data_IF_368103550347
#
_entry.id   IF_368103550347
#
_cell.length_a   1.000
_cell.length_b   1.000
_cell.length_c   1.000
_cell.angle_alpha   90.00
_cell.angle_beta   90.00
_cell.angle_gamma   90.00
#
_symmetry.space_group_name_H-M   'P 1'
#
loop_
_entity.id
_entity.type
_entity.pdbx_description
1 polymer ?
#
# COMPACT_ATOMS: atom_id res chain seq x y z
N UNK A 1 31.11 -26.62 -47.03
CA UNK A 1 32.61 -26.25 -47.06
C UNK A 1 32.84 -25.71 -45.51
N UNK A 2 32.67 -26.41 -44.73
CA UNK A 2 34.51 -26.95 -44.42
C UNK A 2 34.95 -25.65 -43.81
N UNK A 3 34.97 -25.50 -42.47
CA UNK A 3 36.20 -26.33 -41.33
C UNK A 3 37.10 -25.13 -41.43
N UNK A 4 38.32 -24.59 -40.62
CA UNK A 4 38.66 -25.65 -39.39
C UNK A 4 39.28 -24.17 -37.98
N UNK A 5 38.96 -24.84 -36.59
CA UNK A 5 39.79 -24.42 -36.04
C UNK A 5 41.25 -24.65 -35.83
N UNK A 6 42.06 -24.11 -35.05
CA UNK A 6 43.10 -25.40 -34.27
C UNK A 6 43.43 -25.11 -32.73
N UNK A 7 43.41 -25.34 -31.66
CA UNK A 7 43.40 -26.45 -31.87
C UNK A 7 43.03 -27.21 -30.13
N UNK A 8 42.34 -28.59 -29.89
CA UNK A 8 43.45 -29.59 -29.32
C UNK A 8 43.81 -29.48 -28.28
N UNK A 9 43.50 -29.78 -26.55
CA UNK A 9 43.09 -31.99 -26.82
C UNK A 9 42.25 -32.29 -25.68
N UNK A 10 41.12 -33.07 -25.95
CA UNK A 10 40.66 -33.25 -25.10
C UNK A 10 41.43 -34.40 -24.14
N UNK A 11 41.29 -34.45 -23.01
CA UNK A 11 41.29 -35.51 -21.98
C UNK A 11 40.14 -35.87 -20.77
N UNK A 12 39.00 -36.71 -20.54
CA UNK A 12 38.47 -37.14 -19.89
C UNK A 12 39.08 -37.52 -18.54
N UNK A 13 38.47 -36.88 -17.22
CA UNK A 13 38.66 -38.33 -16.31
C UNK A 13 38.39 -37.37 -14.64
N UNK A 14 37.26 -37.01 -14.08
CA UNK A 14 37.01 -37.78 -13.02
C UNK A 14 38.14 -37.08 -11.82
N UNK A 15 37.05 -36.20 -10.76
CA UNK A 15 37.64 -35.76 -9.93
C UNK A 15 36.03 -34.97 -9.66
N UNK A 16 35.24 -36.19 -8.56
CA UNK A 16 34.31 -36.01 -7.63
C UNK A 16 35.62 -34.93 -6.42
N UNK A 17 36.04 -33.97 -6.50
CA UNK A 17 36.37 -33.23 -5.57
C UNK A 17 35.51 -32.49 -4.57
N UNK A 18 35.50 -33.17 -3.31
CA UNK A 18 34.20 -33.03 -2.26
C UNK A 18 33.65 -31.56 -2.39
N UNK A 19 32.30 -31.40 -2.30
CA UNK A 19 31.77 -30.17 -1.46
C UNK A 19 32.39 -30.31 0.11
N UNK A 20 33.13 -29.60 -0.03
CA UNK A 20 33.58 -29.21 1.59
C UNK A 20 33.16 -28.89 2.08
N UNK A 21 31.70 -29.23 2.53
CA UNK A 21 31.17 -29.44 4.15
C UNK A 21 32.39 -29.33 4.92
N UNK A 22 32.97 -28.22 5.43
CA UNK A 22 33.38 -28.01 6.42
C UNK A 22 32.13 -28.20 6.87
N UNK A 23 31.71 -29.14 7.61
CA UNK A 23 31.31 -29.69 8.47
C UNK A 23 32.23 -29.75 9.78
N UNK A 24 32.43 -28.51 10.31
CA UNK A 24 33.07 -28.87 11.74
C UNK A 24 32.82 -29.34 12.59
N UNK A 25 33.67 -30.09 12.50
CA UNK A 25 33.46 -31.39 14.16
C UNK A 25 33.38 -31.28 14.73
N UNK A 26 32.40 -31.41 15.58
CA UNK A 26 32.57 -30.89 17.05
C UNK A 26 32.95 -31.03 17.88
N UNK A 27 34.42 -30.02 17.80
CA UNK A 27 35.47 -30.57 18.88
C UNK A 27 34.90 -30.94 20.54
N UNK A 28 35.33 -32.11 20.68
CA UNK A 28 34.69 -32.95 21.54
C UNK A 28 35.51 -32.76 23.49
N UNK A 29 35.87 -31.76 22.96
CA UNK A 29 36.73 -30.62 24.14
C UNK A 29 36.01 -29.46 24.14
N UNK A 30 35.32 -28.86 24.05
CA UNK A 30 34.72 -27.71 24.01
C UNK A 30 33.45 -27.06 25.47
N UNK A 31 33.56 -26.50 25.84
CA UNK A 31 32.45 -26.34 26.89
C UNK A 31 31.07 -26.13 26.51
N UNK A 32 29.62 -26.87 27.15
CA UNK A 32 28.71 -26.28 26.49
C UNK A 32 27.50 -26.76 27.56
N UNK A 33 26.01 -25.99 26.88
CA UNK A 33 25.15 -26.01 27.86
C UNK A 33 24.45 -27.44 26.82
N UNK A 34 23.92 -28.26 27.55
CA UNK A 34 23.01 -29.30 27.58
C UNK A 34 21.68 -28.50 27.51
N UNK A 35 20.78 -28.75 26.21
CA UNK A 35 19.14 -27.96 26.06
C UNK A 35 18.39 -29.72 25.47
N UNK A 36 17.65 -29.03 26.42
CA UNK A 36 16.41 -30.75 26.63
C UNK A 36 15.26 -30.17 26.39
N UNK A 37 14.72 -30.69 25.83
CA UNK A 37 13.13 -30.90 25.10
C UNK A 37 12.11 -31.39 26.12
N UNK A 38 12.21 -32.15 27.36
CA UNK A 38 11.65 -32.55 28.70
C UNK A 38 12.64 -32.66 29.48
N UNK A 39 12.52 -33.07 30.76
CA UNK A 39 13.30 -33.36 31.87
C UNK A 39 14.04 -34.76 31.62
N UNK A 40 15.33 -34.82 31.29
CA UNK A 40 16.36 -36.25 30.89
C UNK A 40 15.93 -36.30 29.57
N UNK A 41 15.23 -35.76 28.79
CA UNK A 41 15.13 -35.63 27.31
C UNK A 41 16.17 -34.68 26.32
N UNK A 42 17.21 -34.77 25.73
CA UNK A 42 17.87 -33.88 24.97
C UNK A 42 17.64 -33.96 24.16
N UNK A 43 17.59 -32.26 24.00
CA UNK A 43 17.33 -31.58 22.47
C UNK A 43 17.61 -31.89 21.14
N UNK A 44 17.72 -32.59 20.16
CA UNK A 44 18.27 -33.19 19.25
C UNK A 44 17.42 -32.09 18.00
N UNK A 45 18.79 -32.04 16.73
CA UNK A 45 18.58 -31.10 15.44
C UNK A 45 17.98 -29.67 15.81
N UNK A 46 18.48 -29.35 16.80
CA UNK A 46 18.03 -27.72 17.54
C UNK A 46 19.35 -26.94 16.64
N UNK A 47 19.11 -26.13 15.65
CA UNK A 47 19.61 -25.08 15.72
C UNK A 47 19.90 -23.83 16.30
N UNK A 48 21.09 -23.87 16.67
CA UNK A 48 21.87 -23.00 18.04
C UNK A 48 22.83 -22.06 17.49
N UNK A 49 22.89 -20.47 17.85
CA UNK A 49 24.13 -19.43 17.82
C UNK A 49 24.05 -19.21 19.03
N UNK A 50 25.51 -18.64 19.72
CA UNK A 50 26.09 -18.16 20.78
C UNK A 50 26.57 -16.77 20.53
N UNK A 51 26.60 -15.83 21.16
CA UNK A 51 27.01 -14.73 20.86
C UNK A 51 27.30 -13.58 21.75
N UNK A 52 28.14 -13.01 22.11
CA UNK A 52 28.33 -11.43 23.40
C UNK A 52 27.15 -10.98 23.73
N UNK A 53 26.95 -10.13 24.91
CA UNK A 53 26.14 -9.17 24.98
C UNK A 53 25.84 -8.01 23.83
N UNK A 54 27.19 -7.93 23.37
CA UNK A 54 27.59 -7.17 21.87
C UNK A 54 26.87 -6.96 21.03
N UNK A 55 26.92 -8.63 20.52
CA UNK A 55 25.89 -9.26 19.33
C UNK A 55 27.38 -10.30 18.72
N UNK A 56 28.58 -10.06 18.89
CA UNK A 56 29.41 -10.81 18.11
C UNK A 56 29.10 -12.35 18.50
N UNK A 57 29.38 -12.69 17.15
CA UNK A 57 28.88 -14.32 17.33
C UNK A 57 30.13 -15.34 17.16
N UNK A 58 29.70 -16.08 18.40
CA UNK A 58 30.61 -16.62 18.80
C UNK A 58 31.05 -18.24 18.56
N UNK A 59 29.54 -18.94 18.65
CA UNK A 59 29.33 -20.18 17.67
C UNK A 59 28.19 -20.54 16.90
N UNK A 60 27.75 -21.28 15.76
CA UNK A 60 26.92 -21.49 15.42
C UNK A 60 26.79 -23.27 14.85
N UNK A 61 25.74 -23.57 15.06
CA UNK A 61 25.61 -25.29 15.14
C UNK A 61 24.15 -25.80 15.33
N UNK A 62 24.38 -27.11 15.30
CA UNK A 62 22.84 -27.71 15.12
C UNK A 62 23.20 -28.46 16.62
N UNK A 63 22.37 -28.92 17.37
CA UNK A 63 22.59 -29.93 18.69
C UNK A 63 22.50 -31.52 18.12
N UNK A 64 23.13 -32.63 18.70
CA UNK A 64 22.90 -33.62 18.17
C UNK A 64 22.17 -34.49 19.49
N UNK A 65 21.88 -35.62 18.92
CA UNK A 65 21.67 -36.72 20.24
C UNK A 65 21.29 -36.35 21.91
N UNK A 66 23.11 -35.88 21.78
CA UNK A 66 23.51 -35.67 23.55
C UNK A 66 22.58 -34.03 23.55
N UNK A 67 22.34 -33.27 23.03
CA UNK A 67 21.53 -31.83 23.59
C UNK A 67 22.62 -30.47 23.33
N UNK A 68 23.94 -31.21 22.89
CA UNK A 68 24.93 -29.90 23.62
C UNK A 68 25.11 -28.97 22.70
N UNK A 69 24.86 -27.93 22.86
CA UNK A 69 25.34 -26.63 22.53
C UNK A 69 26.77 -26.29 22.82
N UNK A 70 27.56 -26.24 21.79
CA UNK A 70 28.88 -26.24 22.27
C UNK A 70 29.49 -24.42 22.05
N UNK A 71 30.27 -24.04 23.08
CA UNK A 71 30.26 -22.36 23.21
C UNK A 71 31.90 -22.29 23.48
N UNK A 72 32.87 -21.14 22.85
CA UNK A 72 34.21 -20.53 23.89
C UNK A 72 34.14 -19.45 24.45
N UNK A 73 34.55 -19.71 25.03
CA UNK A 73 34.75 -17.78 25.77
C UNK A 73 35.43 -16.88 25.40
N UNK A 74 34.90 -15.68 25.31
CA UNK A 74 35.96 -14.33 24.65
C UNK A 74 36.09 -13.67 25.97
N UNK A 75 37.25 -13.21 25.71
CA UNK A 75 38.14 -12.64 26.74
C UNK A 75 37.46 -11.16 26.99
N UNK A 76 37.37 -10.99 28.03
CA UNK A 76 36.86 -9.82 28.98
C UNK A 76 35.11 -9.64 28.93
N UNK A 77 34.30 -11.14 28.55
CA UNK A 77 33.03 -11.00 28.60
C UNK A 77 32.34 -12.19 29.11
N UNK A 78 31.82 -11.62 29.96
CA UNK A 78 31.09 -11.94 30.92
C UNK A 78 29.49 -12.68 30.97
N UNK A 79 28.90 -12.04 29.64
CA UNK A 79 27.35 -12.18 29.29
C UNK A 79 27.27 -12.66 27.93
N UNK A 80 26.90 -14.11 27.94
CA UNK A 80 27.08 -14.52 27.01
C UNK A 80 24.83 -15.04 26.29
N UNK A 81 25.02 -14.77 24.91
CA UNK A 81 23.69 -15.10 24.55
C UNK A 81 23.50 -16.18 23.66
N UNK A 82 22.49 -17.10 23.99
CA UNK A 82 22.49 -18.13 23.38
C UNK A 82 20.94 -18.83 22.22
N UNK A 83 20.89 -18.54 21.18
CA UNK A 83 19.56 -18.64 20.55
C UNK A 83 19.80 -19.71 19.92
N UNK A 84 18.53 -20.40 20.11
CA UNK A 84 17.79 -21.61 19.12
C UNK A 84 16.32 -21.04 18.46
N UNK A 85 15.81 -22.37 17.75
CA UNK A 85 14.91 -21.57 16.52
C UNK A 85 13.24 -20.75 17.84
N UNK A 86 12.97 -21.50 19.16
CA UNK A 86 12.01 -21.30 19.97
C UNK A 86 12.63 -20.06 21.17
N UNK A 87 14.06 -20.27 21.17
CA UNK A 87 14.12 -19.63 22.92
C UNK A 87 15.64 -19.06 22.61
N UNK A 88 15.39 -18.01 23.40
CA UNK A 88 17.01 -16.88 23.53
C UNK A 88 16.99 -17.18 25.30
N UNK A 89 18.37 -17.60 25.45
CA UNK A 89 18.63 -17.65 26.79
C UNK A 89 19.83 -16.01 27.20
N UNK A 90 20.10 -15.70 28.23
CA UNK A 90 21.21 -14.58 28.63
C UNK A 90 21.63 -15.63 29.49
N UNK A 91 22.96 -16.29 29.58
CA UNK A 91 23.71 -16.40 30.57
C UNK A 91 24.80 -15.54 31.11
N UNK A 92 25.07 -15.54 32.78
CA UNK A 92 26.32 -14.90 33.38
C UNK A 92 27.13 -16.21 33.10
N UNK A 93 28.44 -15.71 32.40
CA UNK A 93 29.77 -17.01 32.78
C UNK A 93 30.63 -16.31 33.14
N UNK A 94 31.25 -16.28 34.15
CA UNK A 94 32.10 -15.88 35.47
C UNK A 94 33.53 -16.57 34.75
N UNK A 95 34.72 -15.78 34.37
CA UNK A 95 35.89 -16.21 34.24
C UNK A 95 36.06 -17.85 34.77
N UNK A 96 36.02 -17.74 35.67
CA UNK A 96 36.40 -18.84 36.71
C UNK A 96 35.62 -20.23 35.85
N UNK A 97 34.60 -20.20 35.23
CA UNK A 97 33.90 -21.35 34.98
C UNK A 97 34.27 -22.00 33.64
N UNK A 98 35.47 -20.98 32.53
CA UNK A 98 36.25 -21.58 31.47
C UNK A 98 37.25 -22.70 32.00
N UNK A 99 37.87 -22.26 33.79
CA UNK A 99 39.05 -23.03 33.92
C UNK A 99 38.89 -24.73 34.63
N UNK A 100 37.51 -24.65 34.29
CA UNK A 100 36.52 -26.04 34.83
C UNK A 100 36.48 -27.08 34.21
N UNK A 101 36.29 -28.11 34.41
CA UNK A 101 36.24 -29.66 33.02
C UNK A 101 35.10 -28.53 32.21
N UNK A 102 34.63 -29.53 30.96
CA UNK A 102 33.60 -28.93 30.49
C UNK A 102 32.40 -29.28 30.48
N UNK A 103 31.94 -30.69 31.87
CA UNK A 103 30.96 -31.19 32.44
C UNK A 103 30.49 -30.14 33.48
N UNK A 104 31.35 -29.77 34.20
CA UNK A 104 30.90 -28.60 35.49
C UNK A 104 30.75 -27.43 34.64
N UNK A 105 30.49 -26.94 33.37
CA UNK A 105 30.86 -25.78 32.93
C UNK A 105 29.00 -25.18 33.04
N UNK A 106 28.48 -25.90 32.97
CA UNK A 106 26.82 -26.00 33.08
C UNK A 106 26.46 -25.51 34.02
N UNK A 107 26.77 -26.24 35.38
CA UNK A 107 26.60 -26.12 36.70
C UNK A 107 26.87 -24.53 36.98
N UNK A 108 28.24 -24.31 36.89
CA UNK A 108 28.78 -23.05 36.57
C UNK A 108 28.43 -21.40 36.08
N UNK A 109 27.27 -21.52 35.06
CA UNK A 109 26.79 -20.83 34.48
C UNK A 109 25.34 -19.75 35.08
N UNK A 110 25.15 -18.92 35.20
CA UNK A 110 24.02 -18.39 36.10
C UNK A 110 22.97 -17.75 34.74
N UNK A 111 21.51 -18.46 34.97
CA UNK A 111 20.83 -17.65 33.69
C UNK A 111 19.91 -16.47 33.83
N UNK A 112 20.37 -15.55 33.67
CA UNK A 112 19.97 -14.06 34.25
C UNK A 112 18.24 -14.28 33.46
N UNK A 113 18.28 -14.48 32.00
CA UNK A 113 16.73 -14.03 31.45
C UNK A 113 16.86 -15.11 30.41
N UNK A 114 15.50 -15.60 30.55
CA UNK A 114 14.67 -16.98 29.03
C UNK A 114 14.20 -15.75 28.52
N UNK A 115 13.80 -16.08 26.82
CA UNK A 115 12.62 -15.10 26.44
C UNK A 115 12.21 -16.20 25.25
N UNK A 116 11.22 -16.36 25.22
CA UNK A 116 10.70 -17.12 23.98
C UNK A 116 10.58 -16.09 22.44
N UNK A 117 10.75 -17.29 21.66
CA UNK A 117 10.79 -16.43 20.38
C UNK A 117 9.06 -15.42 20.21
N UNK A 118 8.26 -16.51 20.79
CA UNK A 118 7.00 -16.06 21.05
C UNK A 118 6.93 -14.44 21.83
N UNK A 119 7.51 -14.09 22.79
CA UNK A 119 7.68 -13.17 23.43
C UNK A 119 8.52 -12.07 22.89
N UNK A 120 9.78 -12.64 21.83
CA UNK A 120 10.16 -11.96 21.13
C UNK A 120 9.53 -10.80 19.98
N UNK A 121 8.21 -11.72 19.39
CA UNK A 121 7.93 -11.47 18.60
C UNK A 121 6.32 -10.57 19.06
N UNK A 122 5.98 -10.75 19.59
CA UNK A 122 4.77 -9.97 21.02
C UNK A 122 5.87 -8.83 21.22
N UNK A 123 6.47 -8.41 22.00
CA UNK A 123 7.19 -7.38 22.55
C UNK A 123 7.70 -5.90 20.65
N UNK A 124 8.02 -6.94 19.40
CA UNK A 124 8.41 -5.90 18.48
C UNK A 124 6.49 -5.80 17.90
N UNK A 125 6.16 -6.40 17.85
CA UNK A 125 4.88 -5.99 17.67
C UNK A 125 4.04 -4.62 18.65
N UNK A 126 4.20 -4.84 19.97
CA UNK A 126 3.66 -3.58 20.73
C UNK A 126 4.38 -2.10 20.23
N UNK A 127 6.40 -2.62 19.96
CA UNK A 127 6.90 -1.56 20.15
C UNK A 127 6.96 -0.97 18.22
N UNK A 128 6.30 -1.49 17.41
CA UNK A 128 5.58 -1.49 16.05
C UNK A 128 4.21 -0.75 16.46
N UNK A 129 3.44 -1.12 17.40
CA UNK A 129 2.19 -0.55 17.87
C UNK A 129 2.17 1.33 18.37
N UNK A 130 3.25 0.87 19.02
CA UNK A 130 3.32 2.51 19.99
C UNK A 130 3.87 3.58 19.06
N UNK A 131 5.12 2.97 17.91
CA UNK A 131 5.65 3.56 16.91
C UNK A 131 4.14 4.09 15.89
N UNK A 132 3.48 3.07 15.73
CA UNK A 132 2.48 3.99 14.75
C UNK A 132 1.56 4.85 15.67
N UNK A 133 1.41 4.71 17.09
CA UNK A 133 0.57 5.69 17.75
C UNK A 133 1.16 7.08 17.85
N UNK A 134 2.53 6.86 18.46
CA UNK A 134 3.33 8.34 18.17
C UNK A 134 3.38 8.75 16.75
N UNK A 135 3.58 8.07 15.89
CA UNK A 135 3.22 8.26 14.65
C UNK A 135 1.71 9.01 14.18
N UNK A 136 1.28 8.65 14.70
CA UNK A 136 -0.59 9.36 14.29
C UNK A 136 -0.32 10.37 15.17
N UNK A 137 -0.21 10.40 16.62
CA UNK A 137 -0.56 11.94 17.15
C UNK A 137 0.48 13.11 17.06
N UNK A 138 2.01 12.90 16.10
CA UNK A 138 2.48 13.89 15.72
C UNK A 138 1.92 14.53 14.04
N UNK A 139 0.85 13.51 13.56
CA UNK A 139 0.23 13.70 12.49
C UNK A 139 -1.16 14.49 12.84
N UNK A 140 -1.89 14.23 13.84
CA UNK A 140 -3.16 14.89 14.77
C UNK A 140 -2.50 16.14 14.94
N UNK A 141 -1.47 16.15 15.61
CA UNK A 141 -0.95 17.97 15.96
C UNK A 141 -0.55 18.50 14.67
N UNK A 142 0.05 17.95 14.02
CA UNK A 142 0.58 18.88 12.72
C UNK A 142 -0.90 19.54 11.77
N UNK A 143 -1.87 18.18 11.96
CA UNK A 143 -3.20 18.69 11.56
C UNK A 143 -4.08 20.10 11.99
N UNK A 144 -3.64 19.73 13.61
CA UNK A 144 -4.55 20.92 14.25
C UNK A 144 -3.49 22.11 14.18
N UNK A 145 -2.63 22.13 13.86
CA UNK A 145 -2.07 23.39 13.36
C UNK A 145 -2.17 23.92 11.88
N UNK A 146 -2.60 22.92 11.08
CA UNK A 146 -2.72 23.63 9.79
C UNK A 146 -3.87 23.94 9.65
N UNK A 147 -5.14 22.80 10.53
CA UNK A 147 -6.41 23.76 10.00
C UNK A 147 -6.94 24.88 10.86
N UNK A 148 -6.29 25.00 11.47
CA UNK A 148 -6.32 26.50 12.71
C UNK A 148 -5.93 28.08 11.48
N UNK A 149 -4.68 27.33 11.11
CA UNK A 149 -4.45 28.24 10.08
C UNK A 149 -4.78 28.36 8.81
N UNK A 150 -5.70 27.52 8.23
CA UNK A 150 -6.46 27.56 7.07
C UNK A 150 -5.74 28.13 6.39
N UNK A 151 -4.58 27.90 5.73
CA UNK A 151 -3.59 28.78 4.43
C UNK A 151 -3.02 27.85 3.79
N UNK A 152 -3.69 26.28 3.79
CA UNK A 152 -2.87 25.88 2.18
C UNK A 152 -4.11 25.78 1.08
N UNK A 153 -3.74 25.69 -0.16
CA UNK A 153 -3.60 25.53 -1.19
C UNK A 153 -5.17 25.20 -1.67
N UNK A 154 -6.01 24.71 -0.84
CA UNK A 154 -7.60 24.39 -0.96
C UNK A 154 -8.57 25.12 0.04
N UNK A 155 -7.44 26.00 1.06
CA UNK A 155 -8.37 26.94 2.03
C UNK A 155 -9.46 27.33 1.52
N UNK A 156 -9.65 28.26 0.45
CA UNK A 156 -10.81 28.16 -0.44
C UNK A 156 -12.22 26.90 -0.33
N UNK A 157 -12.06 26.15 0.06
CA UNK A 157 -12.94 24.77 0.07
C UNK A 157 -13.86 25.15 1.20
N UNK A 158 -13.22 26.13 2.57
CA UNK A 158 -14.02 26.31 3.41
C UNK A 158 -13.03 26.15 4.53
N UNK A 159 -13.57 26.18 6.11
CA UNK A 159 -12.82 26.12 7.34
C UNK A 159 -12.82 24.47 7.64
N UNK A 160 -11.45 23.73 7.95
CA UNK A 160 -11.83 22.79 8.43
C UNK A 160 -12.15 22.40 9.47
N UNK A 161 -12.64 21.23 10.89
CA UNK A 161 -12.81 20.72 11.63
C UNK A 161 -11.46 20.99 12.75
N UNK A 162 -11.74 22.00 14.04
CA UNK A 162 -10.11 22.03 14.50
C UNK A 162 -9.43 20.81 15.07
N UNK A 163 -10.00 20.24 14.99
CA UNK A 163 -9.19 18.65 15.41
C UNK A 163 -9.79 17.72 14.55
N UNK A 164 -8.92 16.47 14.23
CA UNK A 164 -8.92 15.57 13.96
C UNK A 164 -9.24 14.41 14.68
N UNK A 165 -10.13 13.68 14.37
CA UNK A 165 -10.82 12.06 14.97
C UNK A 165 -11.20 11.04 13.74
N UNK A 166 -10.86 10.03 13.67
CA UNK A 166 -11.25 8.85 12.65
C UNK A 166 -12.23 8.83 12.81
N UNK A 167 -13.62 9.55 13.66
CA UNK A 167 -15.19 9.27 13.89
C UNK A 167 -15.15 10.35 13.51
N UNK A 168 -15.11 11.78 13.98
CA UNK A 168 -15.30 12.89 12.67
C UNK A 168 -15.26 12.82 10.99
N UNK A 169 -13.82 12.41 10.70
CA UNK A 169 -13.56 11.87 9.35
C UNK A 169 -14.25 10.88 8.93
N UNK A 170 -14.50 10.26 9.31
CA UNK A 170 -15.04 9.15 9.03
C UNK A 170 -16.63 8.82 8.51
N UNK A 171 -17.31 9.48 9.60
CA UNK A 171 -18.85 10.07 9.79
C UNK A 171 -18.74 11.13 8.31
N UNK A 172 -18.14 11.84 8.07
CA UNK A 172 -18.32 13.00 6.96
C UNK A 172 -17.78 11.68 5.67
N UNK A 173 -16.81 11.69 5.44
CA UNK A 173 -16.64 10.38 4.53
C UNK A 173 -17.60 9.59 3.71
N UNK A 174 -18.03 8.89 4.87
CA UNK A 174 -19.04 7.33 5.04
C UNK A 174 -20.17 8.64 4.09
N UNK A 175 -20.39 9.36 5.29
CA UNK A 175 -22.05 10.09 4.65
C UNK A 175 -21.99 10.57 3.50
N UNK A 176 -20.98 11.12 2.81
CA UNK A 176 -21.20 11.76 1.40
C UNK A 176 -20.66 10.12 0.44
N UNK A 177 -20.09 9.37 0.88
CA UNK A 177 -20.16 8.15 -0.29
C UNK A 177 -21.72 7.63 -0.33
N UNK A 178 -22.31 7.48 1.17
CA UNK A 178 -23.67 7.10 0.80
C UNK A 178 -24.52 7.76 -0.23
N UNK A 179 -24.32 8.78 -0.05
CA UNK A 179 -24.85 10.05 -0.75
C UNK A 179 -24.92 9.79 -2.43
N UNK A 180 -23.81 9.69 -2.69
CA UNK A 180 -23.32 9.44 -3.83
C UNK A 180 -23.51 7.76 -4.55
N UNK A 181 -23.82 6.83 -3.57
CA UNK A 181 -23.82 5.46 -3.82
C UNK A 181 -25.25 5.10 -3.74
N UNK A 182 -26.10 6.14 -3.07
CA UNK A 182 -27.35 6.20 -3.10
C UNK A 182 -28.01 6.70 -4.08
N UNK A 183 -27.52 7.63 -4.94
CA UNK A 183 -27.87 8.53 -5.84
C UNK A 183 -27.56 7.52 -7.23
N UNK A 184 -26.89 7.03 -7.15
CA UNK A 184 -26.46 5.94 -8.19
C UNK A 184 -27.70 4.70 -8.72
N UNK A 185 -27.99 3.87 -6.81
CA UNK A 185 -28.34 3.14 -7.03
C UNK A 185 -30.10 3.75 -7.46
N UNK A 186 -30.25 4.81 -6.91
CA UNK A 186 -32.02 5.67 -6.88
C UNK A 186 -31.71 5.25 -8.77
N UNK A 187 -30.89 5.79 -9.44
CA UNK A 187 -30.65 5.78 -10.67
C UNK A 187 -30.84 5.02 -11.81
N UNK A 188 -30.25 3.33 -11.15
CA UNK A 188 -30.14 2.42 -11.79
C UNK A 188 -31.58 1.23 -11.48
N UNK A 189 -32.29 2.07 -10.80
CA UNK A 189 -33.76 1.61 -10.36
C UNK A 189 -34.32 1.32 -11.77
N UNK A 190 -35.30 0.42 -11.67
CA UNK A 190 -35.94 0.28 -13.54
C UNK A 190 -35.30 0.29 -14.58
N UNK A 191 -34.08 -0.33 -14.39
CA UNK A 191 -33.46 -0.34 -15.66
C UNK A 191 -32.00 0.20 -15.83
N UNK A 192 -32.09 1.42 -15.41
CA UNK A 192 -31.09 2.22 -15.73
C UNK A 192 -31.24 3.20 -16.58
N UNK A 193 -30.32 4.52 -16.73
CA UNK A 193 -29.99 5.00 -17.41
C UNK A 193 -30.03 4.53 -19.08
N UNK A 194 -31.07 4.86 -20.06
CA UNK A 194 -30.98 4.49 -21.55
C UNK A 194 -30.13 5.56 -22.31
N UNK A 195 -29.31 4.91 -22.92
CA UNK A 195 -27.82 5.44 -23.69
C UNK A 195 -28.84 6.52 -24.90
N UNK A 196 -29.57 5.94 -25.50
CA UNK A 196 -30.40 6.58 -26.79
C UNK A 196 -30.85 8.09 -26.13
N UNK A 197 -31.14 8.38 -24.99
CA UNK A 197 -31.57 9.91 -24.20
C UNK A 197 -30.26 10.57 -24.07
N UNK A 198 -28.92 10.16 -25.20
CA UNK A 198 -27.60 10.95 -24.64
C UNK A 198 -27.67 12.21 -25.28
N UNK A 199 -27.44 13.33 -24.60
CA UNK A 199 -27.63 14.61 -25.16
C UNK A 199 -25.73 15.04 -24.54
N UNK A 200 -24.93 14.98 -25.78
CA UNK A 200 -23.73 16.14 -25.83
C UNK A 200 -24.20 17.68 -25.76
N UNK A 201 -23.33 18.09 -24.17
CA UNK A 201 -22.86 19.24 -23.66
C UNK A 201 -22.08 19.63 -23.58
N UNK A 202 -21.36 20.98 -23.92
CA UNK A 202 -19.84 21.51 -23.56
C UNK A 202 -20.05 21.56 -22.36
N UNK A 203 -18.60 22.02 -22.17
CA UNK A 203 -18.04 22.38 -20.58
C UNK A 203 -18.87 23.25 -19.95
N UNK A 204 -19.07 24.39 -20.39
CA UNK A 204 -20.00 25.50 -19.62
C UNK A 204 -21.39 25.28 -19.74
N UNK A 205 -21.95 24.37 -20.29
CA UNK A 205 -23.44 23.79 -20.30
C UNK A 205 -23.55 23.24 -18.54
N UNK A 206 -22.44 22.43 -18.40
CA UNK A 206 -22.55 22.33 -16.83
C UNK A 206 -22.65 22.72 -15.92
N UNK A 207 -21.77 23.63 -15.96
CA UNK A 207 -20.94 24.99 -15.27
C UNK A 207 -20.24 26.09 -15.32
N UNK A 208 -19.48 26.75 -14.87
CA UNK A 208 -18.60 27.61 -14.75
C UNK A 208 -17.10 26.85 -15.23
N UNK A 209 -16.82 27.34 -16.28
CA UNK A 209 -15.29 27.20 -16.86
C UNK A 209 -14.51 28.16 -16.66
N UNK A 210 -13.78 28.68 -15.89
CA UNK A 210 -13.40 29.70 -15.94
C UNK A 210 -11.56 29.19 -16.09
N UNK A 211 -10.79 30.44 -16.59
CA UNK A 211 -9.34 29.51 -16.89
C UNK A 211 -8.89 28.21 -17.51
N UNK A 212 -9.90 27.50 -18.65
CA UNK A 212 -9.58 26.34 -18.78
C UNK A 212 -8.82 26.11 -19.90
N UNK A 213 -7.60 26.77 -20.04
CA UNK A 213 -6.68 26.49 -20.27
C UNK A 213 -5.89 26.05 -19.27
N UNK A 214 -6.18 26.74 -18.09
CA UNK A 214 -5.29 25.80 -17.15
C UNK A 214 -5.70 23.92 -16.69
N UNK A 215 -6.45 24.06 -16.74
CA UNK A 215 -7.23 22.54 -16.42
C UNK A 215 -6.79 21.70 -18.23
N UNK A 216 -6.81 22.25 -19.12
CA UNK A 216 -6.26 21.52 -20.20
C UNK A 216 -4.40 21.38 -19.98
N UNK A 217 -3.86 22.53 -19.92
CA UNK A 217 -2.48 22.70 -19.31
C UNK A 217 -2.68 21.42 -18.67
N UNK A 218 -2.72 20.88 -17.48
CA UNK A 218 -2.51 19.70 -15.95
C UNK A 218 -3.47 18.78 -16.83
N UNK A 219 -3.82 18.44 -17.37
CA UNK A 219 -4.73 17.24 -17.74
C UNK A 219 -3.62 16.86 -19.54
N UNK A 220 -2.79 17.62 -19.40
CA UNK A 220 -1.91 17.20 -21.03
C UNK A 220 -0.51 16.71 -20.11
N UNK A 221 -0.36 16.87 -18.84
CA UNK A 221 0.81 16.60 -18.20
C UNK A 221 0.81 14.94 -17.84
N UNK A 222 2.04 14.58 -18.02
CA UNK A 222 2.21 13.00 -17.47
C UNK A 222 1.92 12.31 -16.22
N UNK A 223 1.17 11.75 -16.20
CA UNK A 223 0.26 10.82 -14.70
C UNK A 223 1.65 10.47 -13.46
N UNK A 224 2.84 10.43 -14.21
CA UNK A 224 3.76 10.58 -12.95
C UNK A 224 4.06 12.25 -12.33
N UNK A 225 4.08 13.18 -13.31
CA UNK A 225 4.27 14.06 -12.58
C UNK A 225 3.26 15.16 -12.04
N UNK A 226 2.15 14.81 -12.52
CA UNK A 226 0.65 15.18 -11.81
C UNK A 226 0.59 14.61 -10.45
N UNK A 227 1.00 13.58 -9.76
CA UNK A 227 1.10 12.83 -8.50
C UNK A 227 1.93 13.72 -7.44
N UNK A 228 2.93 14.76 -8.55
CA UNK A 228 3.59 15.60 -7.08
C UNK A 228 2.50 16.68 -6.76
N UNK A 229 1.90 16.93 -7.58
CA UNK A 229 0.76 17.99 -7.15
C UNK A 229 1.49 19.24 -6.74
N UNK A 230 2.28 19.68 -7.54
CA UNK A 230 3.54 20.71 -7.25
C UNK A 230 3.63 22.00 -8.29
N UNK A 231 4.22 23.10 -8.40
CA UNK A 231 4.48 24.16 -9.77
C UNK A 231 3.90 24.29 -10.30
N UNK A 232 3.65 25.13 -11.12
CA UNK A 232 2.61 26.14 -11.95
C UNK A 232 1.53 25.66 -12.46
N UNK A 233 1.18 24.61 -12.65
CA UNK A 233 0.87 23.49 -13.57
C UNK A 233 -0.45 23.58 -12.13
N UNK A 234 0.20 22.90 -10.97
CA UNK A 234 -0.86 22.52 -9.96
C UNK A 234 -1.12 23.23 -9.22
N UNK A 235 -0.58 25.12 -9.57
CA UNK A 235 -0.84 26.31 -8.51
C UNK A 235 -1.85 26.67 -9.76
N UNK A 236 -2.15 26.80 -10.97
CA UNK A 236 -2.97 27.10 -11.81
C UNK A 236 -4.24 26.42 -11.78
N UNK A 237 -3.83 24.99 -11.61
CA UNK A 237 -5.46 24.45 -11.33
C UNK A 237 -6.04 24.98 -10.19
N UNK A 238 -5.19 25.05 -9.50
CA UNK A 238 -5.66 25.47 -7.69
C UNK A 238 -6.16 26.65 -8.01
N UNK A 239 -6.05 27.28 -8.80
CA UNK A 239 -6.50 28.78 -8.92
C UNK A 239 -8.09 28.48 -9.68
N UNK A 240 -7.76 28.24 -10.89
CA UNK A 240 -9.16 27.70 -11.60
C UNK A 240 -9.99 27.56 -10.58
N UNK A 241 -9.81 26.35 -9.84
CA UNK A 241 -11.01 25.31 -9.06
C UNK A 241 -11.20 26.51 -7.97
N UNK A 242 -10.65 27.23 -7.57
CA UNK A 242 -11.25 28.59 -6.60
C UNK A 242 -12.11 29.66 -7.32
N UNK A 243 -11.79 30.09 -8.60
CA UNK A 243 -12.88 30.27 -9.11
C UNK A 243 -14.13 29.68 -9.83
N UNK A 244 -14.14 29.03 -9.32
CA UNK A 244 -15.54 27.62 -9.49
C UNK A 244 -15.44 26.66 -10.70
N UNK A 245 -13.81 27.06 -11.42
CA UNK A 245 -14.37 25.90 -12.66
C UNK A 245 -14.48 24.13 -12.20
N UNK A 246 -15.45 23.56 -12.79
CA UNK A 246 -15.73 22.61 -11.89
C UNK A 246 -14.97 21.90 -12.51
N UNK A 247 -14.44 21.87 -13.83
CA UNK A 247 -13.39 20.52 -13.79
C UNK A 247 -12.19 20.95 -13.28
N UNK A 248 -11.84 21.87 -12.82
CA UNK A 248 -10.46 22.30 -11.93
C UNK A 248 -10.86 21.51 -10.81
N UNK A 249 -11.64 21.34 -9.98
CA UNK A 249 -12.36 21.20 -8.74
C UNK A 249 -12.21 19.16 -9.22
N UNK A 250 -12.81 18.96 -10.10
CA UNK A 250 -12.34 17.36 -10.85
C UNK A 250 -11.81 16.86 -10.41
N UNK A 251 -10.35 17.28 -11.12
CA UNK A 251 -8.98 17.29 -11.46
C UNK A 251 -8.30 17.19 -9.66
N UNK A 252 -8.89 18.52 -9.26
CA UNK A 252 -7.95 18.44 -7.79
C UNK A 252 -8.56 16.75 -7.20
N UNK A 253 -9.65 16.95 -7.46
CA UNK A 253 -10.41 15.47 -6.40
C UNK A 253 -9.27 14.18 -7.22
N UNK A 254 -9.07 14.10 -8.42
CA UNK A 254 -8.57 13.23 -8.91
C UNK A 254 -7.34 12.98 -8.33
N UNK A 255 -6.14 13.76 -8.11
CA UNK A 255 -4.74 14.39 -8.13
C UNK A 255 -5.06 13.68 -6.58
N UNK A 256 -5.96 13.87 -5.55
CA UNK A 256 -5.81 13.41 -4.34
C UNK A 256 -6.19 12.28 -4.12
N UNK A 257 -7.55 12.29 -4.80
CA UNK A 257 -8.09 10.54 -4.49
C UNK A 257 -7.28 9.22 -5.19
N UNK A 258 -6.45 9.29 -5.80
CA UNK A 258 -5.72 8.73 -6.56
C UNK A 258 -4.11 7.76 -5.67
N UNK A 259 -3.58 8.86 -4.42
CA UNK A 259 -2.99 8.43 -3.93
C UNK A 259 -3.53 7.76 -2.88
N UNK A 260 -2.37 6.60 -2.25
CA UNK A 260 -2.50 6.00 -1.47
C UNK A 260 -3.08 7.07 -0.02
N UNK A 261 -4.42 6.29 0.73
CA UNK A 261 -4.37 7.14 1.94
C UNK A 261 -3.85 7.05 3.13
N UNK A 262 -2.76 6.99 3.53
CA UNK A 262 -1.25 6.37 4.19
C UNK A 262 0.06 7.34 4.01
N UNK A 263 -0.42 7.89 2.43
CA UNK A 263 0.32 9.20 2.01
C UNK A 263 0.31 10.18 2.43
N UNK A 264 -0.82 10.87 2.45
CA UNK A 264 -1.83 11.40 2.54
C UNK A 264 -1.60 12.35 3.89
N UNK A 265 -1.50 13.13 3.66
CA UNK A 265 -1.75 14.38 4.98
C UNK A 265 -3.35 14.14 5.51
N UNK A 266 -3.33 14.21 6.74
CA UNK A 266 -4.64 14.39 7.60
C UNK A 266 -5.60 15.47 6.91
N UNK A 267 -5.19 16.45 6.50
CA UNK A 267 -5.86 17.69 5.99
C UNK A 267 -5.77 17.29 4.64
N UNK A 268 -5.47 17.35 3.96
CA UNK A 268 -5.68 16.41 2.35
C UNK A 268 -6.76 15.27 2.46
N UNK A 269 -7.08 14.61 3.01
CA UNK A 269 -8.13 13.84 3.62
C UNK A 269 -9.10 14.28 3.93
N UNK A 270 -9.31 15.33 4.71
CA UNK A 270 -10.37 16.13 4.46
C UNK A 270 -11.16 17.23 3.11
N UNK A 271 -9.39 17.61 3.10
CA UNK A 271 -9.87 18.35 1.45
C UNK A 271 -10.62 17.46 0.72
N UNK A 272 -10.30 15.90 0.48
CA UNK A 272 -10.70 14.86 -0.48
C UNK A 272 -12.43 14.98 -0.05
N UNK A 273 -12.55 15.49 1.34
CA UNK A 273 -14.11 15.39 1.44
C UNK A 273 -15.06 16.30 1.16
N UNK A 274 -14.44 17.88 1.57
CA UNK A 274 -15.22 18.68 0.59
C UNK A 274 -15.12 18.57 -1.00
N UNK A 275 -14.11 18.17 -1.42
CA UNK A 275 -14.44 17.90 -3.10
C UNK A 275 -15.29 17.42 -3.17
N UNK A 276 -15.44 16.02 -2.67
CA UNK A 276 -16.82 15.09 -2.91
C UNK A 276 -18.13 16.01 -2.65
N UNK A 277 -18.07 16.68 -1.31
CA UNK A 277 -19.61 17.26 -1.34
C UNK A 277 -19.78 18.31 -2.03
N UNK A 278 -19.06 19.19 -2.65
CA UNK A 278 -19.10 20.34 -3.80
C UNK A 278 -19.28 19.45 -5.13
N UNK A 279 -18.60 18.43 -4.94
CA UNK A 279 -18.62 17.68 -6.64
C UNK A 279 -20.54 17.17 -6.54
N UNK A 280 -21.04 16.43 -5.57
CA UNK A 280 -21.79 15.53 -5.64
C UNK A 280 -23.04 16.79 -5.33
N UNK A 281 -22.92 17.88 -4.34
CA UNK A 281 -23.95 19.30 -4.70
C UNK A 281 -23.77 19.73 -6.07
N UNK A 282 -22.98 19.73 -6.95
CA UNK A 282 -22.97 20.12 -8.22
C UNK A 282 -23.51 19.15 -9.25
N UNK A 283 -23.97 18.22 -8.90
CA UNK A 283 -23.97 16.95 -9.68
C UNK A 283 -22.79 16.58 -10.81
N UNK A 284 -21.62 16.95 -10.64
CA UNK A 284 -20.40 16.53 -11.56
C UNK A 284 -20.49 14.96 -11.67
N UNK A 285 -20.66 14.96 -13.12
CA UNK A 285 -20.46 13.22 -13.38
C UNK A 285 -19.32 12.44 -13.12
N UNK A 286 -18.40 13.03 -13.10
CA UNK A 286 -16.96 12.33 -12.73
C UNK A 286 -16.55 12.04 -11.58
N UNK A 287 -17.32 12.47 -10.70
CA UNK A 287 -17.83 12.23 -9.38
C UNK A 287 -17.83 10.93 -8.94
N UNK A 288 -19.54 10.08 -10.07
CA UNK A 288 -20.30 9.30 -10.17
C UNK A 288 -19.34 8.27 -11.19
N UNK A 289 -18.92 9.01 -11.47
CA UNK A 289 -18.08 7.69 -12.56
C UNK A 289 -16.69 7.18 -11.76
N UNK A 290 -16.18 8.10 -11.04
CA UNK A 290 -14.91 7.55 -9.91
C UNK A 290 -15.99 6.56 -9.33
N UNK A 291 -16.96 6.70 -8.76
CA UNK A 291 -17.27 5.85 -7.71
C UNK A 291 -17.69 4.12 -8.26
N UNK A 292 -18.12 4.26 -9.57
CA UNK A 292 -19.18 3.65 -10.47
C UNK A 292 -17.68 2.17 -10.66
N UNK A 293 -15.85 2.50 -10.70
CA UNK A 293 -15.30 1.70 -10.88
C UNK A 293 -15.59 0.49 -9.33
N UNK A 294 -15.38 1.16 -7.86
CA UNK A 294 -15.80 0.66 -7.06
C UNK A 294 -17.11 -0.59 -6.97
N UNK A 295 -18.34 -0.41 -8.20
CA UNK A 295 -19.46 -1.35 -8.46
C UNK A 295 -18.76 -2.49 -8.46
N UNK A 296 -19.95 -3.89 -7.65
CA UNK A 296 -19.39 -5.13 -8.09
C UNK A 296 -19.77 -5.15 -9.43
N UNK A 297 -18.95 -6.14 -10.74
CA UNK A 297 -19.04 -6.82 -12.00
C UNK A 297 -20.44 -8.11 -11.71
N UNK A 298 -22.00 -7.37 -11.34
CA UNK A 298 -22.70 -7.87 -11.52
C UNK A 298 -23.25 -7.94 -12.54
N UNK A 299 -25.09 -9.04 -12.96
CA UNK A 299 -25.75 -8.51 -13.78
C UNK A 299 -26.06 -7.65 -13.66
N UNK A 300 -26.71 -6.34 -14.29
CA UNK A 300 -27.36 -5.57 -14.23
C UNK A 300 -29.20 -5.91 -13.66
N UNK A 301 -29.97 -4.71 -13.64
CA UNK A 301 -31.62 -5.16 -13.36
C UNK A 301 -32.46 -5.23 -14.92
N UNK A 302 -31.04 -5.28 -15.55
CA UNK A 302 -32.45 -5.35 -17.09
C UNK A 302 -32.27 -7.12 -17.51
N UNK A 303 -33.20 -7.74 -17.78
CA UNK A 303 -32.90 -9.27 -18.41
C UNK A 303 -32.01 -9.32 -19.82
N UNK A 304 -31.22 -8.05 -19.94
CA UNK A 304 -30.35 -8.33 -20.83
C UNK A 304 -29.25 -8.55 -20.38
N UNK A 305 -28.27 -9.70 -20.69
CA UNK A 305 -27.19 -9.87 -20.39
C UNK A 305 -25.94 -9.09 -20.58
N UNK A 306 -26.35 -7.47 -20.94
CA UNK A 306 -24.96 -6.78 -22.12
C UNK A 306 -24.53 -5.74 -20.79
N UNK A 307 -25.21 -5.44 -19.82
CA UNK A 307 -25.09 -4.56 -19.07
C UNK A 307 -25.22 -4.81 -17.83
N UNK A 308 -23.76 -5.18 -16.96
CA UNK A 308 -23.02 -5.01 -15.75
C UNK A 308 -23.68 -3.73 -14.90
N UNK A 309 -23.63 -3.88 -13.98
CA UNK A 309 -24.30 -2.77 -12.65
C UNK A 309 -22.86 -1.53 -13.02
N UNK A 310 -22.19 -1.97 -12.84
CA UNK A 310 -20.86 -0.95 -13.01
C UNK A 310 -21.12 -0.10 -14.11
N UNK A 311 -21.03 -0.95 -15.81
CA UNK A 311 -21.18 -0.48 -16.65
C UNK A 311 -22.55 0.66 -17.07
N UNK A 312 -24.06 0.56 -15.94
CA UNK A 312 -24.85 1.25 -15.65
C UNK A 312 -24.76 2.60 -15.27
N UNK A 313 -23.60 1.95 -14.11
CA UNK A 313 -23.25 3.63 -13.49
C UNK A 313 -22.38 4.10 -14.14
N UNK A 314 -21.64 4.13 -14.54
CA UNK A 314 -20.43 4.48 -15.91
C UNK A 314 -21.26 4.93 -16.75
N UNK A 315 -22.71 4.97 -17.79
CA UNK A 315 -23.67 5.27 -18.32
C UNK A 315 -24.29 6.39 -17.65
N UNK A 316 -24.35 6.18 -16.27
CA UNK A 316 -25.08 7.30 -15.89
C UNK A 316 -24.16 8.39 -15.54
N UNK A 317 -23.32 8.19 -15.14
CA UNK A 317 -21.66 9.30 -15.02
C UNK A 317 -21.49 9.93 -16.73
N UNK A 318 -21.63 9.07 -17.38
CA UNK A 318 -21.44 9.94 -19.03
C UNK A 318 -22.75 11.05 -19.09
N UNK A 319 -24.13 10.37 -18.76
CA UNK A 319 -25.45 11.52 -19.02
C UNK A 319 -24.89 12.44 -17.84
N UNK A 320 -24.35 12.39 -17.49
CA UNK A 320 -23.85 14.02 -16.14
C UNK A 320 -23.24 14.52 -16.46
N UNK A 321 -22.60 13.85 -17.50
CA UNK A 321 -21.40 15.13 -17.88
C UNK A 321 -19.73 14.85 -17.55
N UNK A 322 -19.78 13.35 -17.34
CA UNK A 322 -18.18 12.55 -17.28
C UNK A 322 -17.95 12.32 -18.50
N UNK A 323 -17.11 13.39 -18.97
CA UNK A 323 -16.17 12.62 -20.77
C UNK A 323 -15.34 11.59 -20.92
N UNK A 324 -15.58 11.58 -19.60
CA UNK A 324 -13.84 10.20 -19.33
C UNK A 324 -14.98 8.60 -19.70
N UNK A 325 -16.41 8.69 -18.99
CA UNK A 325 -17.09 7.80 -19.07
C UNK A 325 -17.82 7.79 -20.44
N UNK A 326 -18.29 8.97 -20.56
CA UNK A 326 -18.70 9.13 -22.45
C UNK A 326 -17.84 9.15 -23.29
N UNK A 327 -16.52 8.66 -22.98
CA UNK A 327 -14.84 8.02 -24.04
C UNK A 327 -15.30 6.33 -24.21
N UNK A 328 -15.61 6.02 -22.68
CA UNK A 328 -15.68 4.80 -22.52
C UNK A 328 -16.71 4.04 -23.17
N UNK A 329 -17.68 4.32 -22.60
CA UNK A 329 -19.57 3.90 -23.00
C UNK A 329 -19.48 4.02 -24.36
N UNK A 330 -19.28 5.25 -25.07
CA UNK A 330 -19.35 5.38 -26.22
C UNK A 330 -18.59 4.22 -27.38
N UNK A 331 -17.53 4.35 -26.37
CA UNK A 331 -16.42 3.14 -27.45
C UNK A 331 -17.08 1.29 -27.45
N UNK A 332 -17.70 1.34 -26.18
CA UNK A 332 -18.15 0.28 -26.05
C UNK A 332 -19.66 0.26 -26.62
N UNK A 333 -20.31 1.31 -27.07
CA UNK A 333 -21.85 1.50 -27.79
C UNK A 333 -21.81 1.42 -29.21
N UNK A 334 -20.57 1.82 -29.41
CA UNK A 334 -20.41 2.11 -31.28
C UNK A 334 -20.73 1.07 -31.82
N UNK A 335 -19.89 -0.08 -31.83
CA UNK A 335 -20.29 -1.59 -31.94
C UNK A 335 -21.50 -2.34 -31.61
N UNK A 336 -22.45 -1.35 -31.07
CA UNK A 336 -23.95 -2.63 -30.18
C UNK A 336 -24.57 -3.01 -32.17
N UNK A 337 -25.11 -3.93 -31.69
CA UNK A 337 -26.20 -4.22 -32.53
C UNK A 337 -27.36 -3.17 -33.20
N UNK A 338 -27.54 -2.43 -31.73
CA UNK A 338 -28.74 -1.76 -32.26
C UNK A 338 -28.50 -1.01 -32.59
N UNK A 339 -28.84 0.01 -34.06
CA UNK A 339 -28.42 1.22 -35.18
C UNK A 339 -28.72 2.04 -34.10
N UNK A 340 -29.67 1.98 -33.03
CA UNK A 340 -30.00 3.47 -31.92
C UNK A 340 -28.92 3.68 -30.93
N UNK A 341 -28.52 2.82 -30.50
CA UNK A 341 -27.37 2.53 -29.71
C UNK A 341 -25.73 2.71 -29.49
N UNK A 342 -25.77 2.02 -31.03
CA UNK A 342 -24.19 2.64 -31.84
C UNK A 342 -24.79 4.44 -31.78
N UNK A 343 -25.85 4.96 -32.79
CA UNK A 343 -25.43 6.15 -33.17
C UNK A 343 -25.21 6.84 -31.48
N UNK A 344 -25.20 6.85 -30.48
CA UNK A 344 -26.05 7.39 -29.50
C UNK A 344 -24.21 7.09 -28.67
N UNK A 345 -23.33 5.79 -29.10
CA UNK A 345 -22.26 5.59 -28.58
C UNK A 345 -21.34 7.03 -29.32
N UNK A 346 -21.23 6.55 -30.51
CA UNK A 346 -20.71 7.42 -31.62
C UNK A 346 -20.81 9.11 -31.19
N UNK A 347 -21.79 9.54 -30.73
CA UNK A 347 -22.00 10.71 -30.01
C UNK A 347 -21.58 11.35 -28.66
N UNK A 348 -21.46 9.68 -28.07
CA UNK A 348 -20.47 10.11 -26.86
C UNK A 348 -18.91 10.26 -27.23
N UNK A 349 -18.49 9.85 -27.64
CA UNK A 349 -17.44 9.40 -28.58
C UNK A 349 -16.79 10.74 -29.09
N UNK A 350 -17.68 11.80 -29.90
CA UNK A 350 -17.44 12.64 -30.94
C UNK A 350 -17.74 14.46 -29.47
N UNK A 351 -18.69 13.35 -28.32
CA UNK A 351 -18.63 14.97 -27.71
C UNK A 351 -17.84 14.63 -26.52
N UNK A 352 -16.74 13.90 -26.02
CA UNK A 352 -15.55 13.41 -25.29
C UNK A 352 -14.45 14.06 -26.26
N UNK A 353 -14.28 13.85 -26.91
CA UNK A 353 -13.51 14.27 -28.15
C UNK A 353 -13.10 16.01 -27.93
N UNK A 354 -14.42 16.59 -28.01
CA UNK A 354 -14.52 17.82 -28.17
C UNK A 354 -14.12 18.69 -27.17
N UNK A 355 -14.84 17.63 -25.87
CA UNK A 355 -14.43 18.75 -24.50
C UNK A 355 -13.19 18.32 -23.88
N UNK A 356 -12.44 17.11 -24.16
CA UNK A 356 -10.71 16.93 -24.06
C UNK A 356 -9.70 16.99 -24.81
N UNK A 357 -8.82 17.51 -24.32
CA UNK A 357 -7.60 17.20 -24.61
C UNK A 357 -7.10 15.96 -24.81
N UNK A 358 -6.61 14.80 -25.62
CA UNK A 358 -5.70 13.51 -25.57
C UNK A 358 -5.09 14.04 -24.19
N UNK A 359 -5.62 13.10 -22.94
CA UNK A 359 -4.62 13.01 -22.34
C UNK A 359 -3.21 11.90 -22.80
N UNK A 360 -2.39 12.29 -22.13
CA UNK A 360 -1.31 11.16 -22.06
C UNK A 360 -0.91 10.48 -21.39
#
# INVERSE_FOLDING_TARGET
MLKLTPGRTLLALSLLSPLSHAADAPAAAGHYLTLYAAPGVPQDDDPYTWSTAGGKQLAKGVTKADGRAYVKGEEGEDTYTLKTISMRWQLKVPAACWQGAPDAFQQCMQLAKTTSRHDEEQDARKLAEQEKEVKMQARIAAYAVQARANDDDLAWLGRLPSSWTLESYGKRLLGIGDKVAGQISNALKDGGPDARQFVCRAPADYGPVPEQASVEAWMALPGDVRKVRAGPAWDALVAAGEKGNWMARLELYYALSSVNVHALSLLEQYRIVQLMEWLHKKQVGGLYGYFSIGIPVTPGNLPSATWRKQDQASLYAAMLGSYEDQNSRGSALQTDPDPALAEAGRKMLACAQAAMPRRY
#
